data_IF_922491633821
#
_entry.id   IF_922491633821
#
_cell.length_a   1.000
_cell.length_b   1.000
_cell.length_c   1.000
_cell.angle_alpha   90.00
_cell.angle_beta   90.00
_cell.angle_gamma   90.00
#
_symmetry.space_group_name_H-M   'P 1'
#
loop_
_entity.id
_entity.type
_entity.pdbx_description
1 polymer ?
#
# COMPACT_ATOMS: atom_id res chain seq x y z
N UNK A 1 11.53 11.45 -19.64
CA UNK A 1 10.47 12.19 -18.85
C UNK A 1 9.19 11.60 -19.96
N UNK A 2 8.53 10.93 -19.63
CA UNK A 2 7.05 11.02 -20.62
C UNK A 2 6.19 11.99 -20.29
N UNK A 3 6.39 13.25 -21.48
CA UNK A 3 5.08 13.85 -21.47
C UNK A 3 4.07 13.69 -21.90
N UNK A 4 3.21 12.36 -21.71
CA UNK A 4 1.98 12.04 -22.61
C UNK A 4 0.60 12.47 -21.34
N UNK A 5 -0.60 13.45 -22.21
CA UNK A 5 -1.38 13.91 -21.87
C UNK A 5 -1.78 14.66 -20.29
N UNK A 6 -2.32 15.89 -20.27
CA UNK A 6 -2.51 16.38 -19.37
C UNK A 6 -3.82 16.10 -18.28
N UNK A 7 -3.77 14.53 -17.96
CA UNK A 7 -4.52 13.76 -17.05
C UNK A 7 -4.60 14.18 -15.67
N UNK A 8 -5.51 14.86 -15.05
CA UNK A 8 -4.69 15.06 -13.63
C UNK A 8 -6.26 13.69 -13.13
N UNK A 9 -5.49 12.61 -12.56
CA UNK A 9 -5.93 11.92 -11.79
C UNK A 9 -7.49 11.90 -10.87
N UNK A 10 -8.41 11.73 -11.47
CA UNK A 10 -10.17 11.80 -10.09
C UNK A 10 -9.35 11.15 -8.69
N UNK A 11 -9.08 10.07 -8.46
CA UNK A 11 -8.74 9.76 -7.52
C UNK A 11 -7.73 8.35 -7.96
N UNK A 12 -6.86 8.48 -6.56
CA UNK A 12 -6.04 6.65 -6.06
C UNK A 12 -6.14 6.02 -5.82
N UNK A 13 -6.34 4.60 -6.42
CA UNK A 13 -6.57 3.24 -5.35
C UNK A 13 -5.36 2.54 -5.39
N UNK A 14 -4.67 2.46 -3.96
CA UNK A 14 -3.54 1.06 -3.82
C UNK A 14 -4.46 0.27 -3.51
N UNK A 15 -4.12 -0.92 -3.48
CA UNK A 15 -4.34 -2.17 -3.49
C UNK A 15 -2.93 -3.26 -2.93
N UNK A 16 -3.38 -3.82 -1.72
CA UNK A 16 -2.12 -4.42 -1.00
C UNK A 16 -2.96 -6.00 -0.74
N UNK A 17 -2.12 -6.91 -0.03
CA UNK A 17 -2.81 -8.23 0.45
C UNK A 17 -1.78 -8.38 1.74
N UNK A 18 -2.35 -9.25 2.59
CA UNK A 18 -1.85 -9.51 3.94
C UNK A 18 -0.89 -10.13 4.00
N UNK A 19 -0.16 -10.57 2.59
CA UNK A 19 1.00 -11.18 2.55
C UNK A 19 1.84 -10.06 2.19
N UNK A 20 1.81 -9.16 1.45
CA UNK A 20 2.30 -7.83 1.01
C UNK A 20 2.52 -7.06 2.71
N UNK A 21 1.82 -6.94 3.34
CA UNK A 21 1.44 -5.97 4.33
C UNK A 21 2.88 -6.64 5.41
N UNK A 22 2.45 -8.28 5.56
CA UNK A 22 3.96 -8.43 6.47
C UNK A 22 5.63 -9.22 5.53
N UNK A 23 5.08 -8.51 4.55
CA UNK A 23 6.46 -8.07 4.25
C UNK A 23 7.35 -6.62 4.14
N UNK A 24 5.99 -5.89 4.39
CA UNK A 24 6.22 -4.30 4.31
C UNK A 24 6.48 -4.20 6.32
N UNK A 25 5.92 -5.30 6.93
CA UNK A 25 5.85 -5.59 8.67
C UNK A 25 7.76 -5.91 8.54
N UNK A 26 8.65 -6.59 7.79
CA UNK A 26 9.79 -6.95 7.75
C UNK A 26 9.70 -8.38 7.88
N UNK A 27 8.69 -9.51 7.22
CA UNK A 27 8.80 -10.66 7.60
C UNK A 27 9.15 -11.13 5.72
N UNK A 28 10.19 -12.22 5.57
CA UNK A 28 10.52 -12.71 4.72
C UNK A 28 9.35 -13.48 3.85
N UNK A 29 9.63 -13.51 2.50
CA UNK A 29 8.87 -13.83 1.87
C UNK A 29 8.27 -16.01 2.02
N UNK A 30 9.44 -16.45 2.69
CA UNK A 30 9.14 -17.48 3.65
C UNK A 30 8.87 -17.76 4.56
N UNK A 31 7.90 -16.95 5.31
CA UNK A 31 7.48 -16.67 6.54
C UNK A 31 6.20 -15.97 6.43
N UNK A 32 5.37 -16.07 5.35
CA UNK A 32 4.00 -15.40 4.82
C UNK A 32 3.04 -16.24 5.05
N UNK A 33 3.17 -17.62 5.73
CA UNK A 33 2.17 -18.90 5.81
C UNK A 33 1.70 -18.38 6.61
N UNK A 34 2.88 -18.56 7.81
CA UNK A 34 2.01 -18.01 9.43
C UNK A 34 1.01 -16.85 9.99
N UNK A 35 0.01 -17.00 10.49
CA UNK A 35 -0.61 -15.73 10.68
C UNK A 35 0.20 -15.01 11.77
N UNK A 36 0.28 -13.88 11.13
CA UNK A 36 1.00 -12.74 12.06
C UNK A 36 0.71 -11.45 12.18
N UNK A 37 -0.40 -10.99 12.78
CA UNK A 37 -1.02 -9.79 12.81
C UNK A 37 -0.09 -8.79 13.34
N UNK A 38 1.01 -8.90 14.04
CA UNK A 38 2.13 -7.86 14.17
C UNK A 38 2.18 -7.33 13.12
N UNK A 39 3.27 -8.14 12.05
CA UNK A 39 3.96 -8.34 10.80
C UNK A 39 2.62 -7.07 9.70
N UNK A 40 1.25 -7.56 10.28
CA UNK A 40 0.29 -6.83 9.24
C UNK A 40 -0.20 -5.26 10.02
N UNK A 41 -0.19 -5.16 10.94
CA UNK A 41 0.37 -4.06 11.83
C UNK A 41 1.40 -2.69 11.31
N UNK A 42 2.53 -3.74 11.05
CA UNK A 42 3.86 -2.89 11.05
C UNK A 42 3.86 -2.04 9.75
N UNK A 43 3.65 -3.75 8.84
CA UNK A 43 2.79 -2.71 7.26
C UNK A 43 2.33 -1.51 7.13
N UNK A 44 1.29 -1.71 8.24
CA UNK A 44 0.03 -0.58 7.71
C UNK A 44 1.15 0.57 8.15
N UNK A 45 1.75 0.93 9.06
CA UNK A 45 2.51 1.96 9.10
C UNK A 45 3.38 2.45 8.06
N UNK A 46 3.95 1.67 7.16
CA UNK A 46 4.59 1.90 5.84
C UNK A 46 3.48 2.29 4.93
N UNK A 47 1.91 1.70 4.91
CA UNK A 47 1.37 2.38 4.17
C UNK A 47 0.78 3.96 4.89
N UNK A 48 0.71 3.98 5.75
CA UNK A 48 0.47 5.40 6.20
C UNK A 48 1.63 6.45 5.68
N UNK A 49 2.14 6.30 5.59
CA UNK A 49 3.74 7.15 4.92
C UNK A 49 3.25 7.10 3.04
N UNK A 50 2.66 6.30 2.74
CA UNK A 50 2.33 6.38 1.33
C UNK A 50 1.33 7.27 1.11
N UNK A 51 0.43 6.65 1.89
CA UNK A 51 -0.94 8.06 1.99
C UNK A 51 -0.17 9.42 2.17
N UNK A 52 0.58 9.35 3.11
CA UNK A 52 0.88 10.71 3.07
C UNK A 52 1.58 11.52 2.09
N UNK A 53 2.17 10.82 1.09
CA UNK A 53 3.33 11.29 0.62
C UNK A 53 2.50 11.35 -1.16
N UNK A 54 0.94 10.73 -1.20
CA UNK A 54 0.52 10.85 -2.24
C UNK A 54 -0.47 11.58 -2.09
N UNK A 55 -1.31 12.18 -0.67
CA UNK A 55 -1.53 13.08 -0.43
C UNK A 55 -1.13 14.54 -0.74
N UNK A 56 0.14 14.86 -0.97
CA UNK A 56 0.79 15.65 -1.28
C UNK A 56 0.94 16.33 -2.97
N UNK A 57 0.35 15.22 -3.47
CA UNK A 57 -0.46 15.37 -4.98
C UNK A 57 -1.66 16.02 -4.81
N UNK A 58 -2.28 16.42 -3.80
CA UNK A 58 -3.78 16.60 -3.87
C UNK A 58 -4.87 15.91 -4.21
N UNK A 59 -4.91 14.67 -4.91
CA UNK A 59 -5.79 13.59 -5.30
C UNK A 59 -6.32 12.74 -4.22
N UNK A 60 -7.59 11.87 -4.20
CA UNK A 60 -8.19 11.21 -3.46
C UNK A 60 -7.58 9.74 -3.10
N UNK A 61 -7.28 9.45 -1.91
CA UNK A 61 -6.70 8.38 -2.10
C UNK A 61 -7.79 7.18 -1.32
N UNK A 62 -7.95 5.94 -2.09
CA UNK A 62 -8.43 4.79 -1.75
C UNK A 62 -7.63 3.60 -1.72
N UNK A 63 -7.45 2.78 -0.48
CA UNK A 63 -6.80 1.97 -0.16
C UNK A 63 -7.92 0.92 -0.33
N UNK A 64 -7.65 -0.58 -0.82
CA UNK A 64 -8.01 -1.75 -0.75
C UNK A 64 -7.02 -2.65 -0.20
N UNK A 65 -7.84 -3.78 0.43
CA UNK A 65 -7.23 -5.01 0.61
C UNK A 65 -7.76 -6.48 -0.04
N UNK A 66 -7.08 -6.81 -0.88
CA UNK A 66 -7.40 -8.19 -1.32
C UNK A 66 -7.42 -9.60 -0.69
N UNK A 67 -8.13 -10.04 -0.22
CA UNK A 67 -8.53 -11.20 1.24
C UNK A 67 -8.31 -12.70 0.24
N UNK A 68 -7.45 -13.05 -0.65
CA UNK A 68 -6.69 -14.18 -0.90
C UNK A 68 -5.12 -14.59 -0.29
#
# INVERSE_FOLDING_TARGET
MSKTQNQKPSAVFLVATTKALKIMGGKKKKDLISENVEAVTNGCKNLEKHIQNIGKFGVPVVFAINGY
#
